data_IF_373685369929
#
_entry.id   IF_373685369929
#
_cell.length_a   1.000
_cell.length_b   1.000
_cell.length_c   1.000
_cell.angle_alpha   90.00
_cell.angle_beta   90.00
_cell.angle_gamma   90.00
#
_symmetry.space_group_name_H-M   'P 1'
#
loop_
_entity.id
_entity.type
_entity.pdbx_description
1 polymer ?
#
# COMPACT_ATOMS: atom_id res chain seq x y z
N UNK A 1 -8.19 1.62 30.27
CA UNK A 1 -7.76 2.86 29.74
C UNK A 1 -8.48 2.59 28.36
N UNK A 2 -8.50 1.49 27.39
CA UNK A 2 -9.48 1.66 26.03
C UNK A 2 -10.80 2.21 26.34
N UNK A 3 -11.79 2.13 27.46
CA UNK A 3 -12.93 2.10 27.66
C UNK A 3 -13.04 3.85 27.98
N UNK A 4 -12.16 4.40 27.96
CA UNK A 4 -12.07 5.88 28.79
C UNK A 4 -11.90 6.88 27.77
N UNK A 5 -11.24 6.35 26.62
CA UNK A 5 -11.12 6.82 24.88
C UNK A 5 -12.55 7.65 24.69
N UNK A 6 -12.83 8.60 24.45
CA UNK A 6 -13.74 8.99 23.28
C UNK A 6 -14.12 7.74 22.40
N UNK A 7 -15.34 7.89 21.73
CA UNK A 7 -16.06 7.10 20.99
C UNK A 7 -15.71 7.88 19.61
N UNK A 8 -15.71 8.97 19.74
CA UNK A 8 -15.20 9.50 18.40
C UNK A 8 -16.31 8.36 17.01
N UNK A 9 -16.51 9.30 15.43
CA UNK A 9 -16.90 9.56 14.47
C UNK A 9 -16.45 8.48 13.96
N UNK A 10 -17.28 7.20 14.22
CA UNK A 10 -17.03 6.17 13.38
C UNK A 10 -17.11 6.28 11.73
N UNK A 11 -15.84 5.77 11.15
CA UNK A 11 -15.36 5.19 9.70
C UNK A 11 -16.17 3.97 9.16
N UNK A 12 -15.78 3.42 10.05
CA UNK A 12 -16.36 1.79 9.61
C UNK A 12 -15.43 0.77 9.82
N UNK A 13 -16.00 -0.56 9.89
CA UNK A 13 -14.50 -1.60 10.15
C UNK A 13 -14.12 -2.00 8.70
N UNK A 14 -12.76 -2.64 8.98
CA UNK A 14 -12.51 -2.78 8.16
C UNK A 14 -10.98 -3.99 8.55
N UNK A 15 -10.24 -4.93 7.46
CA UNK A 15 -9.51 -5.34 7.46
C UNK A 15 -8.67 -5.82 6.77
N UNK A 16 -7.44 -5.53 7.54
CA UNK A 16 -6.19 -4.74 6.09
C UNK A 16 -4.71 -5.80 7.08
N UNK A 17 -3.44 -5.82 6.48
CA UNK A 17 -2.18 -5.54 7.42
C UNK A 17 -2.06 -4.42 8.31
N UNK A 18 -1.66 -4.39 9.73
CA UNK A 18 -1.58 -2.94 10.07
C UNK A 18 -0.48 -1.66 9.36
N UNK A 19 0.23 -1.86 8.30
CA UNK A 19 1.01 -1.62 7.37
C UNK A 19 -0.15 -0.79 6.54
N UNK A 20 -1.02 -1.55 6.56
CA UNK A 20 -2.22 -0.17 5.41
C UNK A 20 -2.50 0.77 6.65
N UNK A 21 -2.77 1.14 7.67
CA UNK A 21 -3.14 1.87 8.91
C UNK A 21 -2.22 3.00 8.26
N UNK A 22 -0.72 3.00 8.61
CA UNK A 22 0.10 3.94 8.61
C UNK A 22 0.45 4.72 6.94
N UNK A 23 -0.20 3.58 6.15
CA UNK A 23 -0.03 4.60 4.75
C UNK A 23 -1.41 5.10 4.51
N UNK A 24 -2.17 4.73 4.52
CA UNK A 24 -4.13 5.29 4.38
C UNK A 24 -4.22 6.47 5.65
N UNK A 25 -3.53 6.82 6.57
CA UNK A 25 -3.96 7.87 7.85
C UNK A 25 -3.47 8.64 7.35
N UNK A 26 -2.46 9.26 6.33
CA UNK A 26 -1.86 10.07 6.35
C UNK A 26 -2.27 11.89 6.61
N UNK A 27 -3.73 11.95 6.61
CA UNK A 27 -4.42 12.97 6.58
C UNK A 27 -5.76 12.85 7.76
N UNK A 28 -5.62 11.82 8.51
CA UNK A 28 -6.17 11.34 9.71
C UNK A 28 -6.18 12.22 10.63
N UNK A 29 -6.97 12.18 11.63
CA UNK A 29 -6.69 12.69 13.63
C UNK A 29 -7.25 12.03 13.80
N UNK A 30 -7.59 10.79 14.83
CA UNK A 30 -8.65 9.89 15.35
C UNK A 30 -7.58 9.14 16.40
N UNK A 31 -8.40 7.72 15.72
CA UNK A 31 -8.32 6.58 17.18
C UNK A 31 -8.20 5.27 15.70
N UNK A 32 -7.41 4.41 15.95
CA UNK A 32 -8.09 2.99 15.17
C UNK A 32 -7.78 1.91 16.48
N UNK A 33 -9.51 1.28 16.31
CA UNK A 33 -9.61 0.25 17.43
C UNK A 33 -8.96 -1.15 16.73
N UNK A 34 -8.33 -1.53 17.69
CA UNK A 34 -7.76 -3.05 16.90
C UNK A 34 -8.60 -4.21 18.17
N UNK A 35 -8.99 -5.00 16.83
CA UNK A 35 -9.57 -6.06 17.70
C UNK A 35 -8.75 -7.43 16.90
N UNK A 36 -8.07 -8.09 17.59
CA UNK A 36 -7.28 -9.18 17.43
C UNK A 36 -7.62 -10.33 18.25
N UNK A 37 -7.96 -11.81 17.99
CA UNK A 37 -8.50 -12.56 18.60
C UNK A 37 -9.44 -11.63 19.59
N UNK A 38 -9.32 -12.60 21.31
CA UNK A 38 -10.03 -12.08 21.98
C UNK A 38 -9.24 -10.78 23.00
N UNK A 39 -8.24 -9.93 22.14
CA UNK A 39 -7.50 -8.66 22.43
C UNK A 39 -7.91 -7.88 21.92
N UNK A 40 -7.95 -6.30 22.72
CA UNK A 40 -8.25 -5.37 22.08
C UNK A 40 -7.29 -4.28 22.11
N UNK A 41 -6.81 -3.39 20.70
CA UNK A 41 -6.26 -2.44 21.39
C UNK A 41 -6.45 -1.38 20.38
N UNK A 42 -5.47 0.13 20.63
CA UNK A 42 -5.86 0.87 19.60
C UNK A 42 -4.21 1.73 19.77
N UNK A 43 -4.64 2.42 18.51
CA UNK A 43 -3.65 3.76 17.74
C UNK A 43 -3.66 4.67 18.07
N UNK A 44 -3.51 5.71 18.62
CA UNK A 44 -3.91 7.07 18.42
C UNK A 44 -2.91 7.71 17.15
N UNK A 45 -3.39 8.71 15.68
CA UNK A 45 -2.74 8.57 14.97
C UNK A 45 -3.14 10.61 14.91
N UNK A 46 -2.30 11.16 14.95
CA UNK A 46 -2.00 12.70 14.13
C UNK A 46 -1.39 12.70 13.20
N UNK A 47 -2.10 13.19 12.01
CA UNK A 47 -2.12 13.44 10.61
C UNK A 47 -1.01 12.85 10.00
N UNK A 48 -0.83 11.70 10.12
CA UNK A 48 -0.34 10.14 9.74
C UNK A 48 0.73 9.59 10.46
N UNK A 49 1.24 10.32 11.84
CA UNK A 49 1.87 10.06 12.96
C UNK A 49 0.69 9.23 13.77
N UNK A 50 1.24 7.80 14.21
CA UNK A 50 1.00 7.45 15.19
C UNK A 50 2.11 8.09 16.56
N UNK A 51 0.89 8.62 17.79
CA UNK A 51 1.59 8.46 18.68
C UNK A 51 1.28 7.75 19.62
N UNK A 52 0.69 6.49 19.91
CA UNK A 52 0.75 6.29 20.95
C UNK A 52 -0.04 4.44 20.41
N UNK A 53 0.52 3.33 20.94
CA UNK A 53 0.21 2.29 20.86
C UNK A 53 -0.20 1.23 22.08
N UNK A 54 -1.36 0.95 21.92
CA UNK A 54 -1.72 -0.10 23.66
C UNK A 54 -2.29 -0.94 23.22
N UNK A 55 -2.09 -2.06 23.54
CA UNK A 55 -3.21 -3.09 23.28
C UNK A 55 -3.00 -4.39 24.46
N UNK A 56 -4.05 -5.04 24.86
CA UNK A 56 -4.48 -5.79 25.65
C UNK A 56 -5.11 -6.86 25.69
N UNK A 57 -4.54 -8.17 26.20
CA UNK A 57 -5.34 -9.59 26.17
C UNK A 57 -5.04 -10.30 26.79
N UNK A 58 -6.66 -10.49 27.70
CA UNK A 58 -6.78 -11.10 28.86
C UNK A 58 -5.74 -10.53 30.35
N UNK A 59 -5.20 -10.49 30.74
CA UNK A 59 -4.01 -10.03 31.51
C UNK A 59 -2.88 -9.56 31.58
N UNK A 60 -2.30 -9.64 29.76
CA UNK A 60 -1.69 -8.89 29.29
C UNK A 60 -1.30 -7.59 28.85
N UNK A 61 -0.88 -6.66 28.90
CA UNK A 61 -1.03 -5.26 28.61
C UNK A 61 0.23 -4.68 28.04
N UNK A 62 0.09 -4.27 26.90
CA UNK A 62 1.46 -3.62 25.84
C UNK A 62 1.46 -2.31 25.77
N UNK A 63 2.44 -2.04 25.98
CA UNK A 63 2.21 -0.02 25.39
C UNK A 63 3.85 0.13 24.10
N UNK A 64 3.23 1.19 23.76
CA UNK A 64 4.17 1.33 23.08
C UNK A 64 5.09 0.88 21.62
N UNK A 65 6.34 0.52 21.39
CA UNK A 65 6.90 -0.74 20.46
C UNK A 65 6.29 -2.20 20.77
N UNK A 66 6.27 -2.34 21.99
CA UNK A 66 5.68 -3.64 22.08
C UNK A 66 4.41 -4.38 21.73
N UNK A 67 3.58 -3.18 21.44
CA UNK A 67 2.56 -3.42 21.48
C UNK A 67 2.38 -3.29 19.90
N UNK A 68 3.15 -2.52 18.96
CA UNK A 68 3.43 -2.16 17.61
C UNK A 68 4.12 -3.32 17.05
N UNK A 69 4.82 -4.13 17.24
CA UNK A 69 5.72 -5.25 17.32
C UNK A 69 4.61 -6.49 17.23
N UNK A 70 3.46 -6.50 17.75
CA UNK A 70 2.61 -7.64 18.40
C UNK A 70 1.57 -7.23 17.30
N UNK A 71 1.32 -6.06 16.92
CA UNK A 71 0.12 -5.97 16.02
C UNK A 71 1.18 -6.35 14.51
N UNK A 72 2.37 -5.98 14.15
CA UNK A 72 2.95 -6.54 13.28
C UNK A 72 3.53 -7.91 12.47
N UNK A 73 3.10 -8.73 14.66
CA UNK A 73 3.33 -10.28 13.59
C UNK A 73 2.02 -11.00 13.60
N UNK A 74 0.64 -10.20 13.27
CA UNK A 74 -0.17 -10.30 12.70
C UNK A 74 -0.62 -9.55 11.02
N UNK A 75 -0.44 -10.87 9.92
CA UNK A 75 -0.58 -10.55 8.84
C UNK A 75 -1.61 -9.89 8.44
N UNK A 76 -2.88 -9.92 9.28
CA UNK A 76 -4.36 -9.54 9.15
C UNK A 76 -5.07 -8.81 10.46
N UNK A 77 -4.88 -7.79 10.36
CA UNK A 77 -5.74 -7.36 11.47
C UNK A 77 -7.55 -6.75 11.41
N UNK A 78 -8.43 -6.69 12.47
CA UNK A 78 -9.28 -6.43 11.77
C UNK A 78 -9.69 -4.95 12.96
N UNK A 79 -10.07 -3.54 12.29
CA UNK A 79 -10.11 -3.00 12.88
C UNK A 79 -11.08 -1.81 12.38
N UNK A 80 -11.46 -0.77 13.44
CA UNK A 80 -12.51 0.10 13.18
C UNK A 80 -11.53 2.14 13.55
N UNK A 81 -11.63 2.49 12.16
CA UNK A 81 -11.51 4.27 12.42
C UNK A 81 -12.28 4.88 12.92
N UNK A 82 -11.90 5.41 13.84
CA UNK A 82 -13.01 6.41 14.44
C UNK A 82 -12.22 7.95 14.14
N UNK A 83 -12.92 9.18 13.35
CA UNK A 83 -12.53 10.47 13.45
C UNK A 83 -12.58 10.66 14.68
N UNK A 84 -11.67 11.74 15.30
CA UNK A 84 -12.28 12.63 16.41
C UNK A 84 -12.08 14.11 16.02
N UNK A 85 -12.72 14.96 16.66
CA UNK A 85 -12.87 16.25 16.80
C UNK A 85 -11.37 17.08 17.22
N UNK A 86 -10.79 18.18 17.44
CA UNK A 86 -10.14 18.64 17.68
C UNK A 86 -10.12 18.65 19.25
N UNK A 87 -10.85 18.53 20.02
CA UNK A 87 -11.47 18.78 21.91
C UNK A 87 -11.25 17.11 22.05
N UNK A 88 -11.75 16.39 21.24
CA UNK A 88 -12.03 14.76 21.64
C UNK A 88 -10.08 14.34 21.62
N UNK A 89 -9.56 14.86 20.64
CA UNK A 89 -8.34 14.41 20.63
C UNK A 89 -7.62 15.01 21.53
N UNK A 90 -7.43 15.97 22.34
CA UNK A 90 -6.87 17.02 22.96
C UNK A 90 -7.27 16.15 24.60
N UNK A 91 -8.59 15.52 24.54
CA UNK A 91 -8.76 14.31 25.58
C UNK A 91 -8.43 13.25 25.56
N UNK A 92 -8.03 12.70 24.55
CA UNK A 92 -7.32 11.53 24.21
C UNK A 92 -6.08 11.57 24.21
N UNK A 93 -5.15 12.62 24.04
CA UNK A 93 -3.42 12.76 24.59
C UNK A 93 -3.77 12.75 26.18
N UNK A 94 -4.39 13.54 26.64
CA UNK A 94 -4.76 13.54 28.20
C UNK A 94 -4.49 12.37 29.13
N UNK A 95 -5.82 11.45 28.25
CA UNK A 95 -5.60 9.72 29.05
C UNK A 95 -4.44 9.42 28.53
N UNK A 96 -3.80 9.23 27.75
CA UNK A 96 -2.54 8.41 27.26
C UNK A 96 -1.54 9.16 27.87
N UNK A 97 -1.43 10.09 28.47
CA UNK A 97 -0.25 10.82 29.11
C UNK A 97 1.24 11.37 27.86
N UNK A 98 0.62 11.71 27.34
CA UNK A 98 1.63 11.85 25.47
C UNK A 98 1.07 12.92 25.15
N UNK A 99 2.53 14.05 24.94
CA UNK A 99 2.50 15.25 24.49
C UNK A 99 2.19 15.19 22.91
N UNK A 100 1.57 16.73 22.65
CA UNK A 100 1.68 16.65 21.29
C UNK A 100 2.75 16.20 20.51
N UNK A 101 4.21 16.54 21.26
CA UNK A 101 5.36 16.21 20.34
C UNK A 101 5.34 14.06 20.19
N UNK A 102 4.60 13.64 20.91
CA UNK A 102 4.95 11.76 20.96
C UNK A 102 5.96 11.51 22.27
N UNK A 103 6.06 12.42 23.12
CA UNK A 103 7.04 12.09 24.59
C UNK A 103 5.68 11.52 25.51
N UNK A 104 6.42 10.81 26.35
CA UNK A 104 5.71 10.66 27.55
C UNK A 104 5.54 11.39 28.64
N UNK A 105 4.50 11.92 28.68
CA UNK A 105 4.72 13.11 29.88
C UNK A 105 5.68 13.07 31.35
N UNK A 106 6.29 13.30 31.82
CA UNK A 106 6.59 13.05 33.03
C UNK A 106 5.65 13.17 33.38
N UNK A 107 5.49 12.20 35.23
CA UNK A 107 4.58 11.75 36.02
C UNK A 107 3.95 13.48 36.64
N UNK A 108 2.85 13.86 36.98
CA UNK A 108 2.69 15.14 37.76
C UNK A 108 3.49 14.93 38.59
N UNK A 109 4.55 15.76 39.11
CA UNK A 109 5.31 16.10 40.03
C UNK A 109 3.52 16.67 41.17
N UNK A 110 3.45 15.86 42.59
CA UNK A 110 2.26 16.43 43.54
C UNK A 110 2.43 17.86 43.51
N UNK A 111 1.41 18.14 43.52
CA UNK A 111 0.68 19.63 43.85
C UNK A 111 1.50 19.96 45.05
N UNK A 112 2.49 20.78 44.97
CA UNK A 112 2.34 21.45 46.46
C UNK A 112 1.88 22.38 47.04
N UNK A 113 0.57 22.21 48.15
CA UNK A 113 -0.51 22.84 48.29
C UNK A 113 0.51 23.83 48.92
N UNK A 114 -0.15 25.58 48.52
CA UNK A 114 0.08 26.78 49.11
C UNK A 114 -0.14 26.53 50.65
N UNK A 115 1.01 26.28 51.14
CA UNK A 115 1.29 26.34 52.12
C UNK A 115 0.86 27.75 53.49
N UNK A 116 -0.09 28.05 53.88
CA UNK A 116 -0.73 29.29 54.31
C UNK A 116 0.15 29.95 55.27
N UNK A 117 0.14 30.93 54.55
CA UNK A 117 0.58 32.17 54.97
C UNK A 117 -0.27 33.36 56.39
N UNK A 118 0.55 32.09 57.95
CA UNK A 118 -0.09 33.20 58.53
C UNK A 118 0.93 33.67 58.86
N UNK A 119 0.58 35.32 58.76
CA UNK A 119 0.93 36.27 59.18
C UNK A 119 0.47 36.68 60.92
N UNK A 120 0.78 37.01 61.83
CA UNK A 120 0.66 38.29 63.17
C UNK A 120 2.15 38.48 64.01
N UNK A 121 2.62 39.38 64.76
CA UNK A 121 3.45 39.78 64.94
C UNK A 121 4.59 40.28 66.12
N UNK A 122 5.63 40.90 65.37
CA UNK A 122 5.91 42.31 66.55
C UNK A 122 6.74 41.34 67.82
N UNK A 123 8.16 41.94 68.12
CA UNK A 123 8.74 42.99 68.77
C UNK A 123 10.49 42.97 68.67
N UNK A 124 11.00 43.86 68.72
CA UNK A 124 12.23 44.61 68.73
C UNK A 124 12.86 44.99 70.22
N UNK A 125 14.34 44.73 70.35
CA UNK A 125 15.71 44.90 69.66
C UNK A 125 16.92 44.81 69.90
N UNK A 126 17.63 44.69 69.38
CA UNK A 126 19.47 45.43 70.21
C UNK A 126 20.69 44.50 69.97
N UNK A 127 21.61 44.53 69.32
CA UNK A 127 22.91 44.45 69.56
C UNK A 127 23.99 43.19 69.30
N UNK A 128 24.98 43.29 68.95
CA UNK A 128 26.02 42.40 68.29
C UNK A 128 27.67 42.22 69.29
N UNK A 129 28.89 42.14 68.94
CA UNK A 129 29.40 40.86 68.51
C UNK A 129 29.92 39.87 69.27
N UNK A 130 30.09 38.71 68.54
CA UNK A 130 31.60 37.58 68.41
C UNK A 130 31.44 37.00 67.65
N UNK A 131 33.23 37.08 67.20
CA UNK A 131 33.78 35.79 66.63
C UNK A 131 33.70 34.87 66.14
N UNK A 132 34.42 34.98 64.36
CA UNK A 132 34.50 33.86 63.62
C UNK A 132 35.35 32.28 64.21
N UNK A 133 35.21 31.27 63.69
CA UNK A 133 36.29 30.88 63.52
C UNK A 133 35.99 30.38 61.95
N UNK A 134 37.11 28.71 62.00
CA UNK A 134 37.87 29.46 60.51
C UNK A 134 37.11 28.52 58.95
N UNK A 135 37.27 28.83 57.90
CA UNK A 135 37.13 28.23 56.63
C UNK A 135 38.06 27.02 56.46
N UNK A 136 37.14 25.59 56.21
CA UNK A 136 37.82 24.70 55.76
C UNK A 136 37.70 24.36 54.56
N UNK A 137 38.97 24.17 54.03
CA UNK A 137 39.59 23.87 52.45
C UNK A 137 38.50 22.75 51.62
N UNK A 138 38.34 23.40 50.81
CA UNK A 138 37.52 22.33 49.54
C UNK A 138 38.20 21.19 49.02
N UNK A 139 38.17 19.77 49.20
CA UNK A 139 38.70 19.12 48.30
C UNK A 139 38.37 19.13 47.18
N UNK A 140 40.11 19.31 46.64
CA UNK A 140 40.24 19.17 44.94
C UNK A 140 39.40 17.99 44.25
N UNK A 141 38.84 18.19 43.46
CA UNK A 141 37.96 17.35 42.11
C UNK A 141 39.18 16.26 41.76
N UNK A 142 38.53 14.73 41.22
CA UNK A 142 39.90 13.97 40.98
C UNK A 142 39.67 14.66 39.34
N UNK A 143 40.94 14.81 38.81
CA UNK A 143 41.25 14.94 37.60
C UNK A 143 40.83 13.69 36.66
N UNK A 144 40.35 14.22 35.68
CA UNK A 144 40.15 13.54 34.90
C UNK A 144 41.43 12.43 33.66
N UNK A 145 41.46 11.02 33.49
CA UNK A 145 42.99 10.74 33.00
C UNK A 145 43.04 11.28 31.65
N UNK A 146 44.45 11.38 30.95
CA UNK A 146 44.46 11.82 30.05
C UNK A 146 44.54 11.07 28.91
N UNK A 147 43.19 11.43 27.83
CA UNK A 147 43.35 11.15 25.92
C UNK A 147 44.12 10.29 25.85
N UNK A 148 44.63 9.21 25.55
CA UNK A 148 45.57 9.05 24.63
C UNK A 148 45.47 8.74 23.17
N UNK A 149 45.56 9.46 22.59
CA UNK A 149 45.48 9.64 21.08
C UNK A 149 45.53 7.88 20.23
N UNK A 150 44.18 7.48 19.64
CA UNK A 150 43.94 6.93 19.21
C UNK A 150 44.71 6.02 18.21
N UNK A 151 45.56 4.79 17.91
CA UNK A 151 46.08 4.39 16.74
C UNK A 151 45.33 4.57 15.76
N UNK A 152 46.44 5.12 14.21
CA UNK A 152 45.57 4.94 13.57
C UNK A 152 45.03 3.93 12.54
N UNK A 153 44.16 3.99 11.82
CA UNK A 153 43.61 2.84 11.31
C UNK A 153 44.36 1.81 10.44
N UNK A 154 44.83 0.57 10.65
CA UNK A 154 45.01 0.04 9.52
C UNK A 154 44.61 0.09 8.29
N UNK A 155 45.71 -0.02 7.27
CA UNK A 155 44.97 -0.25 5.88
C UNK A 155 44.23 -1.20 5.69
N UNK A 156 42.89 -0.78 5.20
CA UNK A 156 41.54 -2.32 4.71
C UNK A 156 42.65 -3.19 4.32
N UNK A 157 42.26 -3.80 3.69
CA UNK A 157 42.43 -5.79 3.07
C UNK A 157 41.83 -5.18 1.66
N UNK A 158 42.29 -4.90 0.68
CA UNK A 158 42.37 -5.09 -0.51
C UNK A 158 41.63 -6.56 -1.20
N UNK A 159 40.21 -6.26 -1.44
CA UNK A 159 39.70 -7.32 -1.75
C UNK A 159 40.32 -7.42 -3.56
N UNK A 160 40.95 -8.08 -3.59
CA UNK A 160 41.33 -8.45 -5.10
C UNK A 160 39.98 -9.25 -6.09
N UNK A 161 39.60 -8.41 -7.23
CA UNK A 161 38.86 -8.76 -7.99
C UNK A 161 38.54 -10.33 -8.70
N UNK A 162 37.42 -11.01 -7.80
CA UNK A 162 37.84 -12.39 -7.79
C UNK A 162 35.97 -12.39 -9.39
N UNK A 163 36.51 -12.35 -10.62
CA UNK A 163 36.05 -12.54 -11.40
C UNK A 163 34.74 -13.84 -11.13
N UNK A 164 33.67 -13.40 -10.78
CA UNK A 164 32.88 -14.22 -10.78
C UNK A 164 32.23 -15.53 -12.27
N UNK A 165 33.41 -16.66 -12.81
CA UNK A 165 33.14 -17.35 -13.35
C UNK A 165 31.45 -17.48 -13.96
N UNK A 166 30.80 -17.50 -14.68
CA UNK A 166 29.20 -18.14 -15.04
C UNK A 166 29.09 -19.16 -14.87
N UNK A 167 27.97 -20.32 -14.01
CA UNK A 167 28.21 -21.80 -14.18
C UNK A 167 28.10 -22.13 -15.27
N UNK A 168 29.20 -23.48 -15.28
CA UNK A 168 29.75 -24.44 -16.43
C UNK A 168 27.91 -25.21 -16.28
N UNK A 169 27.73 -25.62 -17.48
CA UNK A 169 26.16 -26.17 -17.55
C UNK A 169 26.78 -27.87 -17.02
N UNK A 170 25.87 -28.84 -16.05
CA UNK A 170 26.40 -30.31 -15.84
C UNK A 170 26.46 -30.66 -16.79
N UNK A 171 27.28 -31.91 -16.37
CA UNK A 171 27.76 -32.72 -18.40
C UNK A 171 26.92 -33.60 -17.97
N UNK A 172 26.56 -33.66 -19.38
CA UNK A 172 25.27 -35.01 -20.57
C UNK A 172 25.84 -36.37 -19.79
N UNK A 173 25.19 -37.11 -18.42
CA UNK A 173 25.49 -38.44 -18.93
C UNK A 173 24.35 -39.46 -19.29
N UNK A 174 24.74 -39.81 -20.16
CA UNK A 174 24.26 -40.97 -21.18
C UNK A 174 23.56 -41.78 -20.50
N UNK A 175 22.25 -42.68 -20.86
CA UNK A 175 21.05 -42.93 -20.33
C UNK A 175 21.75 -44.64 -19.55
N UNK A 176 21.29 -44.70 -18.34
CA UNK A 176 20.54 -45.88 -17.97
C UNK A 176 19.38 -46.33 -18.43
N UNK A 177 19.41 -47.88 -18.14
CA UNK A 177 18.31 -48.64 -18.98
C UNK A 177 17.28 -48.38 -17.37
N UNK A 178 16.07 -48.51 -18.10
CA UNK A 178 14.83 -48.39 -16.98
C UNK A 178 14.19 -49.94 -16.27
N UNK A 179 14.60 -48.97 -14.81
CA UNK A 179 14.03 -50.60 -13.82
C UNK A 179 12.13 -50.10 -13.95
N UNK A 180 11.76 -51.50 -13.39
CA UNK A 180 10.25 -51.69 -13.80
C UNK A 180 9.54 -50.61 -12.58
N UNK A 181 8.73 -50.03 -12.93
CA UNK A 181 7.62 -49.45 -11.68
C UNK A 181 6.71 -50.66 -11.40
N UNK A 182 7.00 -50.83 -9.49
CA UNK A 182 6.00 -51.52 -9.41
C UNK A 182 4.40 -50.78 -9.57
N UNK A 183 3.21 -51.39 -9.59
CA UNK A 183 1.88 -50.80 -9.79
C UNK A 183 1.59 -50.17 -8.51
N UNK A 184 0.78 -48.54 -8.52
CA UNK A 184 0.72 -47.98 -7.40
C UNK A 184 -1.02 -48.13 -7.20
N UNK A 185 -1.79 -48.60 -6.35
CA UNK A 185 -2.95 -49.03 -6.15
C UNK A 185 -4.22 -47.49 -5.91
N UNK A 186 -5.32 -47.54 -6.44
CA UNK A 186 -6.02 -46.49 -6.77
C UNK A 186 -6.78 -45.98 -5.34
N UNK A 187 -6.72 -44.85 -5.48
CA UNK A 187 -6.89 -43.42 -4.57
C UNK A 187 -8.84 -44.43 -4.07
N UNK A 188 -9.03 -44.21 -3.12
CA UNK A 188 -10.84 -44.31 -2.75
C UNK A 188 -11.56 -42.79 -3.47
N UNK A 189 -12.72 -43.60 -3.58
CA UNK A 189 -13.50 -42.43 -4.23
C UNK A 189 -13.87 -41.40 -2.94
N UNK A 190 -13.86 -39.96 -3.35
CA UNK A 190 -14.40 -39.03 -2.71
C UNK A 190 -15.96 -39.19 -2.34
N UNK A 191 -16.28 -38.64 -0.95
CA UNK A 191 -17.66 -38.69 -0.44
C UNK A 191 -18.72 -37.80 -1.76
N UNK A 192 -19.46 -38.27 -1.84
CA UNK A 192 -20.66 -37.67 -2.31
C UNK A 192 -21.42 -36.30 -1.81
N UNK A 193 -21.92 -35.31 -1.89
CA UNK A 193 -22.31 -34.11 -1.54
C UNK A 193 -23.60 -34.59 -0.95
N UNK A 194 -23.16 -33.92 0.48
CA UNK A 194 -24.74 -34.24 1.07
C UNK A 194 -26.07 -33.25 1.05
N UNK A 195 -26.89 -33.55 0.27
CA UNK A 195 -28.28 -32.59 -0.25
C UNK A 195 -28.93 -32.10 0.94
N UNK A 196 -28.44 -31.17 0.87
CA UNK A 196 -29.44 -30.06 2.60
C UNK A 196 -30.94 -30.23 1.73
N UNK A 197 -31.51 -30.24 2.91
CA UNK A 197 -33.33 -30.64 3.54
C UNK A 197 -33.80 -28.82 2.52
N UNK A 198 -34.61 -29.42 1.77
CA UNK A 198 -35.13 -28.06 1.20
C UNK A 198 -35.99 -27.24 2.26
N UNK A 199 -36.12 -26.15 1.83
CA UNK A 199 -37.33 -25.06 2.79
C UNK A 199 -38.52 -25.14 3.18
N UNK A 200 -39.32 -25.14 3.46
CA UNK A 200 -40.74 -25.58 3.80
C UNK A 200 -41.55 -24.21 3.32
N UNK A 201 -42.87 -24.20 2.61
CA UNK A 201 -43.04 -23.20 1.72
C UNK A 201 -44.18 -22.01 2.91
N UNK A 202 -43.70 -21.32 2.60
CA UNK A 202 -44.60 -19.82 3.50
C UNK A 202 -45.60 -19.38 3.06
N UNK A 203 -46.59 -19.50 3.56
CA UNK A 203 -48.13 -18.92 2.98
C UNK A 203 -48.90 -17.57 2.36
N UNK A 204 -49.48 -18.07 1.44
CA UNK A 204 -49.90 -16.43 0.66
C UNK A 204 -50.39 -15.47 1.06
N UNK A 205 -49.84 -14.52 0.16
CA UNK A 205 -50.00 -13.22 0.74
C UNK A 205 -50.38 -12.33 -1.07
N UNK A 206 -51.73 -12.10 -1.25
CA UNK A 206 -52.24 -10.81 -2.31
C UNK A 206 -51.03 -10.58 -3.31
N UNK A 207 -52.67 -10.97 -4.50
CA UNK A 207 -52.22 -10.26 -5.56
C UNK A 207 -51.92 -8.72 -5.70
N UNK A 208 -51.49 -7.96 -6.88
CA UNK A 208 -52.58 -7.03 -7.66
C UNK A 208 -52.01 -7.29 -9.06
N UNK A 209 -53.23 -7.06 -9.92
CA UNK A 209 -53.86 -6.82 -10.99
C UNK A 209 -52.49 -6.57 -12.59
N UNK A 210 -53.59 -7.15 -13.37
CA UNK A 210 -52.44 -7.11 -15.16
C UNK A 210 -52.48 -6.10 -15.56
N UNK A 211 -51.73 -6.39 -16.18
CA UNK A 211 -51.76 -5.50 -17.30
C UNK A 211 -51.62 -5.90 -18.63
N UNK A 212 -52.15 -6.16 -19.99
CA UNK A 212 -51.83 -7.09 -20.49
C UNK A 212 -50.61 -7.10 -21.83
N UNK A 213 -50.39 -8.29 -22.34
CA UNK A 213 -49.20 -8.25 -23.55
C UNK A 213 -49.91 -8.84 -24.54
N UNK A 214 -50.02 -8.46 -25.83
CA UNK A 214 -50.47 -9.45 -26.95
C UNK A 214 -49.61 -10.53 -27.49
N UNK A 215 -50.59 -12.05 -27.60
CA UNK A 215 -50.02 -13.04 -28.73
C UNK A 215 -49.38 -12.45 -30.15
N UNK A 216 -48.18 -13.53 -30.47
CA UNK A 216 -48.24 -13.33 -31.72
C UNK A 216 -47.24 -14.80 -31.70
N UNK A 217 -48.27 -15.43 -32.83
CA UNK A 217 -47.82 -17.22 -33.06
C UNK A 217 -46.60 -17.50 -33.39
N UNK A 218 -45.67 -18.60 -33.42
CA UNK A 218 -44.70 -19.26 -34.32
C UNK A 218 -44.94 -19.93 -35.31
N UNK A 219 -44.03 -19.77 -35.97
CA UNK A 219 -43.85 -20.58 -37.59
C UNK A 219 -42.32 -20.73 -37.68
N UNK A 220 -43.14 -21.98 -38.28
CA UNK A 220 -41.50 -23.06 -38.80
C UNK A 220 -40.29 -22.93 -39.57
N UNK A 221 -39.38 -23.97 -39.23
CA UNK A 221 -38.55 -24.73 -39.40
C UNK A 221 -38.12 -24.30 -41.05
N UNK A 222 -36.69 -23.79 -41.55
CA UNK A 222 -36.42 -24.42 -42.82
C UNK A 222 -34.89 -24.69 -42.89
N UNK A 223 -34.54 -25.74 -43.72
CA UNK A 223 -33.15 -27.02 -44.25
C UNK A 223 -32.33 -25.89 -44.51
N UNK A 224 -30.91 -25.93 -44.34
CA UNK A 224 -29.81 -25.54 -44.78
C UNK A 224 -29.59 -25.67 -46.59
N UNK A 225 -29.12 -24.93 -47.28
CA UNK A 225 -28.15 -25.84 -48.89
C UNK A 225 -26.85 -25.65 -48.59
N UNK A 226 -25.96 -26.79 -49.46
CA UNK A 226 -24.59 -26.51 -49.26
C UNK A 226 -23.92 -25.66 -50.31
N UNK A 227 -22.63 -26.06 -49.99
CA UNK A 227 -21.26 -24.63 -50.16
C UNK A 227 -20.69 -25.23 -52.22
N UNK A 228 -21.12 -23.97 -52.71
CA UNK A 228 -20.46 -23.77 -53.79
C UNK A 228 -19.24 -23.29 -54.10
N UNK A 229 -18.11 -23.73 -54.53
CA UNK A 229 -16.61 -23.68 -54.86
C UNK A 229 -16.88 -22.09 -56.02
N UNK A 230 -16.18 -20.96 -55.61
CA UNK A 230 -15.74 -20.57 -57.08
C UNK A 230 -14.28 -20.08 -56.91
N UNK A 231 -13.25 -20.26 -57.60
CA UNK A 231 -12.10 -19.43 -57.99
C UNK A 231 -12.26 -18.30 -58.67
N UNK A 232 -12.13 -16.85 -58.15
CA UNK A 232 -11.08 -16.70 -59.75
C UNK A 232 -10.03 -16.00 -60.19
N UNK A 233 -9.44 -16.28 -61.41
CA UNK A 233 -8.39 -15.81 -62.00
C UNK A 233 -7.87 -14.24 -62.13
N UNK A 234 -6.42 -14.00 -61.73
CA UNK A 234 -5.44 -13.25 -62.42
C UNK A 234 -5.82 -12.36 -63.81
N UNK A 235 -5.95 -11.02 -63.80
CA UNK A 235 -5.19 -9.61 -63.61
C UNK A 235 -6.08 -8.63 -64.20
N UNK A 236 -5.44 -7.34 -64.85
CA UNK A 236 -4.41 -6.50 -64.01
C UNK A 236 -5.23 -5.30 -64.09
N UNK A 237 -5.39 -4.43 -63.25
CA UNK A 237 -5.34 -2.72 -63.21
C UNK A 237 -4.19 -2.07 -62.33
N UNK A 238 -3.82 -1.24 -62.99
CA UNK A 238 -2.76 0.06 -62.11
C UNK A 238 -2.84 0.57 -60.81
N UNK A 239 -1.70 0.97 -60.23
CA UNK A 239 -1.06 1.55 -59.13
C UNK A 239 -2.00 2.91 -58.72
N UNK A 240 -2.83 2.67 -57.51
CA UNK A 240 -3.53 3.77 -57.16
C UNK A 240 -3.42 3.87 -55.48
N UNK A 241 -2.41 5.10 -54.94
CA UNK A 241 -2.69 5.44 -53.57
C UNK A 241 -2.00 4.34 -52.98
N UNK A 242 -0.69 4.51 -52.62
CA UNK A 242 0.23 4.00 -51.37
C UNK A 242 -0.87 4.42 -50.14
N UNK A 243 -0.75 3.55 -49.77
CA UNK A 243 -1.04 3.47 -48.60
C UNK A 243 0.18 4.26 -47.28
N UNK A 244 0.21 5.36 -46.93
CA UNK A 244 1.10 5.81 -46.08
C UNK A 244 1.60 4.61 -44.89
N UNK A 245 2.46 4.06 -45.36
CA UNK A 245 2.95 2.88 -44.38
C UNK A 245 3.78 3.88 -43.26
N UNK A 246 2.80 4.28 -42.25
CA UNK A 246 3.60 5.23 -41.27
C UNK A 246 4.93 4.32 -40.90
N UNK A 247 5.90 4.77 -40.72
CA UNK A 247 6.99 4.74 -40.17
C UNK A 247 6.92 3.69 -39.14
N UNK A 248 7.69 2.73 -38.70
CA UNK A 248 7.78 2.11 -37.15
C UNK A 248 8.64 3.23 -36.66
N UNK A 249 7.59 3.14 -35.65
CA UNK A 249 7.82 4.30 -34.46
C UNK A 249 8.84 3.51 -33.68
N UNK A 250 10.08 3.81 -33.65
CA UNK A 250 11.65 3.22 -32.90
C UNK A 250 11.71 4.24 -31.71
N UNK A 251 11.20 3.81 -30.73
CA UNK A 251 11.84 4.39 -29.17
C UNK A 251 13.08 4.51 -29.09
N UNK A 252 13.37 5.44 -28.74
CA UNK A 252 15.08 5.70 -28.49
C UNK A 252 15.40 5.10 -27.23
N UNK A 253 16.51 4.20 -27.32
CA UNK A 253 17.60 3.61 -27.03
C UNK A 253 17.49 3.76 -25.00
N UNK A 254 17.67 5.20 -24.82
CA UNK A 254 17.42 5.65 -23.42
C UNK A 254 16.08 5.56 -22.47
N UNK A 255 14.72 5.44 -23.85
CA UNK A 255 13.70 5.46 -23.31
C UNK A 255 13.15 3.69 -22.70
N UNK A 256 13.68 2.92 -23.83
CA UNK A 256 13.75 1.69 -23.78
C UNK A 256 14.57 1.27 -22.36
N UNK A 257 15.83 1.63 -22.18
CA UNK A 257 16.78 1.36 -20.76
C UNK A 257 15.28 2.18 -19.40
N UNK A 258 14.67 3.15 -19.65
CA UNK A 258 14.26 3.59 -18.74
C UNK A 258 12.88 2.68 -18.38
N UNK A 259 12.52 2.10 -18.87
CA UNK A 259 11.21 1.50 -19.11
C UNK A 259 11.71 -0.05 -18.74
N UNK A 260 12.78 -0.59 -18.85
CA UNK A 260 13.07 -1.76 -18.40
C UNK A 260 13.73 -1.63 -17.05
N UNK A 261 13.75 -0.51 -16.87
CA UNK A 261 14.27 -0.26 -15.08
C UNK A 261 13.12 -0.10 -14.17
N UNK A 262 11.96 0.39 -15.12
CA UNK A 262 10.74 0.79 -14.29
C UNK A 262 9.91 -0.75 -14.19
N UNK A 263 10.56 -1.75 -14.96
CA UNK A 263 9.84 -3.22 -15.14
C UNK A 263 10.75 -3.94 -13.97
N UNK A 264 11.77 -3.44 -13.95
CA UNK A 264 12.31 -4.16 -12.62
C UNK A 264 11.97 -4.08 -11.13
N UNK A 265 11.23 -2.96 -10.76
CA UNK A 265 11.11 -2.15 -9.82
C UNK A 265 9.41 -3.55 -9.47
N UNK A 266 9.85 -4.07 -8.09
CA UNK A 266 8.72 -4.83 -7.20
C UNK A 266 7.54 -4.13 -7.27
N UNK A 267 6.67 -5.25 -8.20
CA UNK A 267 5.30 -4.95 -8.35
C UNK A 267 4.76 -4.38 -9.49
N UNK A 268 5.76 -4.36 -10.20
CA UNK A 268 5.36 -4.02 -11.62
C UNK A 268 4.94 -5.32 -12.73
N UNK A 269 4.06 -5.89 -12.83
CA UNK A 269 4.02 -6.80 -13.79
C UNK A 269 4.26 -6.77 -14.93
N UNK A 270 3.06 -5.81 -15.81
CA UNK A 270 3.89 -5.60 -17.00
C UNK A 270 4.07 -3.60 -17.59
N UNK A 271 4.55 -3.90 -18.80
CA UNK A 271 4.54 -1.99 -18.44
C UNK A 271 3.96 -2.64 -20.39
N UNK A 272 3.88 -0.97 -20.83
CA UNK A 272 3.61 -0.92 -22.51
C UNK A 272 3.92 0.41 -22.76
N UNK A 273 3.95 0.97 -23.96
CA UNK A 273 4.17 2.09 -24.44
C UNK A 273 3.23 1.84 -25.75
N UNK A 274 2.41 3.04 -25.21
CA UNK A 274 1.40 3.14 -26.83
C UNK A 274 0.62 4.36 -27.22
N UNK A 275 0.64 4.58 -28.52
CA UNK A 275 -0.01 5.91 -29.09
C UNK A 275 -1.86 5.19 -28.84
N UNK A 276 -2.30 6.61 -29.88
CA UNK A 276 -3.77 6.24 -29.85
C UNK A 276 -4.51 5.45 -30.75
N UNK A 277 -3.16 4.58 -32.18
CA UNK A 277 -3.26 3.81 -32.88
C UNK A 277 -3.16 2.33 -32.86
N UNK A 278 -2.13 2.44 -31.86
CA UNK A 278 -0.78 0.75 -31.45
C UNK A 278 -0.28 1.17 -30.60
N UNK A 279 -0.24 -0.33 -30.21
CA UNK A 279 1.62 -0.38 -29.12
C UNK A 279 2.70 -0.05 -29.59
N UNK A 280 3.76 0.36 -29.43
CA UNK A 280 4.85 0.60 -29.73
C UNK A 280 5.72 -0.40 -28.62
N UNK A 281 5.79 -0.76 -27.58
CA UNK A 281 6.34 -1.49 -26.73
C UNK A 281 5.63 -2.51 -25.57
N UNK A 282 6.02 -3.71 -25.31
CA UNK A 282 5.25 -4.42 -24.23
C UNK A 282 6.08 -5.18 -23.76
N UNK A 283 6.41 -5.11 -22.46
CA UNK A 283 7.12 -5.76 -21.60
C UNK A 283 6.65 -6.19 -20.42
N UNK A 284 6.69 -7.50 -20.46
CA UNK A 284 6.16 -8.67 -19.28
C UNK A 284 5.70 -9.79 -19.94
N UNK A 285 4.99 -10.38 -18.79
CA UNK A 285 4.83 -11.85 -18.94
C UNK A 285 3.15 -11.85 -18.92
N UNK A 286 2.40 -11.06 -19.31
CA UNK A 286 0.83 -11.01 -18.94
C UNK A 286 0.62 -10.72 -20.50
N UNK A 287 -0.67 -11.02 -21.12
CA UNK A 287 -1.47 -10.25 -21.94
C UNK A 287 -2.56 -9.09 -21.74
N UNK A 288 -1.39 -7.81 -21.56
CA UNK A 288 -1.90 -6.61 -21.17
C UNK A 288 -3.02 -6.44 -22.20
N UNK A 289 -3.06 -6.73 -23.82
CA UNK A 289 -3.83 -5.72 -24.65
C UNK A 289 -5.17 -6.00 -24.46
N UNK A 290 -6.16 -6.41 -23.60
CA UNK A 290 -7.57 -5.76 -23.51
C UNK A 290 -7.33 -4.93 -22.39
N UNK A 291 -6.52 -4.96 -21.71
CA UNK A 291 -6.56 -3.93 -20.68
C UNK A 291 -6.19 -2.52 -21.68
N UNK A 292 -4.98 -2.71 -22.82
CA UNK A 292 -4.74 -1.31 -23.05
C UNK A 292 -5.74 -0.78 -24.02
N UNK A 293 -6.57 -1.94 -25.06
CA UNK A 293 -7.96 -1.24 -25.27
C UNK A 293 -8.89 -0.35 -24.22
N UNK A 294 -8.99 -1.04 -23.37
CA UNK A 294 -9.99 -0.17 -22.16
C UNK A 294 -9.05 1.31 -21.93
N UNK A 295 -7.91 1.17 -21.76
CA UNK A 295 -6.67 2.30 -21.25
C UNK A 295 -7.13 3.00 -22.49
N UNK A 296 -7.08 2.99 -23.66
CA UNK A 296 -6.99 4.04 -24.59
C UNK A 296 -8.56 4.29 -25.08
N UNK A 297 -9.20 3.98 -24.69
CA UNK A 297 -11.07 4.31 -24.94
C UNK A 297 -11.24 5.46 -23.34
N UNK A 298 -10.50 4.97 -22.25
CA UNK A 298 -10.79 5.73 -21.43
C UNK A 298 -10.55 7.12 -21.37
N UNK A 299 -8.81 7.59 -22.17
CA UNK A 299 -8.10 8.25 -22.59
C UNK A 299 -8.80 9.21 -23.41
N UNK A 300 -8.78 8.66 -24.31
CA UNK A 300 -9.51 9.60 -25.47
C UNK A 300 -10.42 9.94 -24.81
N UNK A 301 -11.63 9.39 -23.92
CA UNK A 301 -12.93 9.70 -23.11
C UNK A 301 -12.31 10.88 -22.19
N UNK A 302 -11.29 10.56 -21.81
CA UNK A 302 -10.58 11.60 -20.32
C UNK A 302 -10.67 13.22 -21.63
N UNK A 303 -9.48 13.07 -22.55
CA UNK A 303 -9.37 14.34 -23.05
C UNK A 303 -10.02 14.95 -23.99
N UNK A 304 -11.74 14.45 -24.36
CA UNK A 304 -12.28 14.85 -24.39
C UNK A 304 -13.11 15.96 -23.73
N UNK A 305 -13.80 14.87 -22.43
CA UNK A 305 -13.68 16.26 -21.26
C UNK A 305 -12.85 16.71 -20.33
N UNK A 306 -11.76 16.68 -20.19
CA UNK A 306 -10.75 17.80 -19.68
C UNK A 306 -10.80 19.05 -20.12
N UNK A 307 -11.22 19.36 -21.43
CA UNK A 307 -11.10 20.76 -21.59
C UNK A 307 -12.26 21.49 -21.15
N UNK A 308 -13.34 20.45 -20.71
CA UNK A 308 -15.23 21.03 -19.94
C UNK A 308 -15.27 21.15 -18.90
N UNK A 309 -14.08 20.96 -17.84
CA UNK A 309 -13.57 21.29 -16.93
C UNK A 309 -12.33 21.93 -16.36
N UNK A 310 -11.65 22.56 -15.32
CA UNK A 310 -11.18 23.19 -15.47
C UNK A 310 -10.03 22.41 -14.12
N UNK A 311 -9.71 21.11 -14.60
CA UNK A 311 -8.63 20.42 -13.86
C UNK A 311 -7.06 20.52 -13.88
N UNK A 312 -6.67 21.03 -15.20
CA UNK A 312 -5.21 21.48 -15.38
C UNK A 312 -4.98 20.57 -16.25
N UNK A 313 -3.45 19.99 -16.18
CA UNK A 313 -3.09 19.30 -17.40
C UNK A 313 -3.66 17.72 -16.71
N UNK A 314 -3.47 16.89 -17.60
CA UNK A 314 -3.88 15.53 -17.37
C UNK A 314 -2.37 14.65 -16.73
N UNK A 315 -2.19 14.19 -15.77
CA UNK A 315 -1.14 13.86 -15.22
C UNK A 315 -0.64 12.26 -15.03
N UNK A 316 -1.74 11.48 -14.54
CA UNK A 316 -1.82 10.11 -14.91
C UNK A 316 -3.47 9.60 -14.64
N UNK A 317 -4.11 8.69 -14.92
CA UNK A 317 -5.43 7.88 -14.91
C UNK A 317 -4.89 6.34 -13.97
N UNK A 318 -5.88 6.30 -13.02
CA UNK A 318 -5.28 4.55 -12.49
C UNK A 318 -6.77 4.10 -12.73
N UNK A 319 -6.63 2.74 -12.70
CA UNK A 319 -7.93 1.65 -12.86
C UNK A 319 -7.16 0.73 -11.86
N UNK A 320 -8.53 0.39 -11.24
CA UNK A 320 -8.60 -0.68 -10.42
C UNK A 320 -8.81 -1.55 -11.14
N UNK A 321 -8.06 -2.80 -11.03
CA UNK A 321 -9.00 -4.03 -11.43
C UNK A 321 -8.61 -5.25 -9.83
N UNK A 322 -9.50 -6.08 -10.26
CA UNK A 322 -8.90 -7.24 -9.36
C UNK A 322 -7.83 -8.17 -9.33
N UNK A 323 -6.38 -8.04 -10.78
CA UNK A 323 -5.47 -8.52 -10.46
C UNK A 323 -4.99 -7.49 -10.00
N UNK A 324 -4.88 -6.07 -9.73
CA UNK A 324 -4.00 -5.47 -9.46
C UNK A 324 -4.81 -3.98 -10.40
N UNK A 325 -3.42 -2.94 -10.07
CA UNK A 325 -3.97 -1.59 -10.69
C UNK A 325 -3.20 -1.41 -12.34
N UNK A 326 -3.70 -0.69 -12.87
CA UNK A 326 -3.05 0.19 -14.79
C UNK A 326 -3.30 1.68 -14.38
N UNK A 327 -2.32 1.66 -14.74
CA UNK A 327 -1.69 2.88 -14.31
C UNK A 327 -1.49 3.88 -16.13
N UNK A 328 -2.10 4.73 -15.77
CA UNK A 328 -1.73 5.11 -17.62
C UNK A 328 -1.32 6.88 -16.93
N UNK A 329 -0.23 7.13 -17.86
CA UNK A 329 0.39 8.69 -17.95
C UNK A 329 0.92 8.76 -19.26
N UNK A 330 0.63 10.33 -19.23
CA UNK A 330 1.70 10.34 -20.72
C UNK A 330 2.78 10.03 -20.59
N UNK A 331 3.61 10.24 -21.54
CA UNK A 331 5.04 10.29 -22.21
C UNK A 331 5.53 10.54 -23.22
N UNK A 332 6.04 11.35 -22.80
CA UNK A 332 6.58 12.66 -24.48
C UNK A 332 5.29 12.73 -25.44
N UNK A 333 5.16 11.96 -26.33
CA UNK A 333 4.53 11.83 -27.43
C UNK A 333 3.23 10.45 -27.44
N UNK A 334 3.58 10.09 -26.58
CA UNK A 334 3.25 8.60 -25.95
C UNK A 334 2.83 8.50 -24.83
N UNK A 335 1.92 8.02 -24.52
CA UNK A 335 1.21 6.83 -23.49
C UNK A 335 1.85 5.47 -22.83
N UNK A 336 2.14 6.02 -21.52
CA UNK A 336 2.46 4.80 -20.81
C UNK A 336 1.74 3.81 -20.11
N UNK A 337 1.35 3.31 -19.98
CA UNK A 337 0.32 1.61 -19.29
C UNK A 337 1.44 0.74 -18.35
N UNK A 338 1.33 0.53 -17.32
CA UNK A 338 1.20 -0.04 -16.17
C UNK A 338 0.80 -0.76 -15.55
N UNK A 339 1.21 -2.30 -16.08
CA UNK A 339 -0.01 -2.90 -14.95
C UNK A 339 1.31 -3.30 -13.38
N UNK A 340 0.35 -2.97 -12.45
CA UNK A 340 1.02 -3.22 -10.96
C UNK A 340 0.24 -4.23 -10.01
N UNK A 341 1.22 -4.96 -8.89
CA UNK A 341 -0.05 -5.31 -7.76
C UNK A 341 -0.58 -4.45 -7.35
N UNK A 342 -1.26 -4.53 -6.28
CA UNK A 342 -2.03 -4.06 -5.39
C UNK A 342 -1.93 -3.61 -4.88
N UNK A 343 -0.50 -4.01 -4.23
CA UNK A 343 0.60 -3.34 -3.02
C UNK A 343 1.36 -2.45 -3.66
N UNK A 344 1.82 -2.04 -4.59
CA UNK A 344 2.34 -1.37 -5.23
C UNK A 344 2.37 0.34 -4.42
N UNK A 345 3.34 0.65 -4.03
CA UNK A 345 3.25 2.55 -3.91
C UNK A 345 2.89 3.61 -4.86
N UNK A 346 1.45 3.48 -5.38
CA UNK A 346 1.18 4.45 -6.43
C UNK A 346 2.15 5.44 -6.14
N UNK A 347 1.98 6.50 -4.56
CA UNK A 347 3.43 7.66 -4.23
C UNK A 347 4.63 7.47 -4.78
N UNK A 348 5.22 6.21 -5.04
CA UNK A 348 6.43 6.02 -5.45
C UNK A 348 6.65 5.83 -6.85
N UNK A 349 5.81 4.96 -7.73
CA UNK A 349 5.64 5.50 -9.25
C UNK A 349 4.99 6.79 -9.38
N UNK A 350 4.81 7.49 -8.86
CA UNK A 350 4.15 9.36 -9.74
C UNK A 350 5.42 9.44 -9.28
N UNK A 351 6.49 9.72 -8.51
CA UNK A 351 7.56 10.10 -8.29
C UNK A 351 8.75 9.59 -9.76
N UNK A 352 8.61 8.20 -10.24
CA UNK A 352 9.20 7.94 -11.25
C UNK A 352 9.10 8.54 -12.51
N UNK A 353 7.40 8.73 -12.28
CA UNK A 353 6.77 8.70 -14.04
C UNK A 353 7.05 10.39 -13.60
N UNK A 354 7.16 11.40 -12.72
CA UNK A 354 7.41 12.61 -12.64
C UNK A 354 8.94 12.63 -13.28
N UNK A 355 9.95 12.01 -12.74
CA UNK A 355 11.52 12.14 -12.43
C UNK A 355 11.73 11.64 -13.98
N UNK A 356 11.22 10.97 -14.99
CA UNK A 356 11.04 10.32 -16.13
C UNK A 356 10.92 11.85 -16.94
N UNK A 357 9.34 12.18 -16.88
CA UNK A 357 9.11 13.22 -17.27
C UNK A 357 9.68 14.56 -17.02
N UNK A 358 10.62 14.83 -15.94
CA UNK A 358 11.18 16.22 -15.69
C UNK A 358 12.59 15.96 -16.71
N UNK A 359 13.17 14.74 -16.64
CA UNK A 359 14.41 14.53 -17.46
C UNK A 359 14.42 14.95 -19.14
N UNK A 360 13.43 15.28 -19.41
CA UNK A 360 13.20 15.66 -21.03
C UNK A 360 13.53 17.04 -21.59
N UNK A 361 13.73 18.25 -20.14
CA UNK A 361 14.26 19.14 -20.81
C UNK A 361 15.18 19.93 -20.78
#
# INVERSE_FOLDING_TARGET
MIEQLPEGKSIGWMQAPPQWIFTHTVRFIGIVRIVIQDGEGFILIQKGKPLTYYFKHGRIEMRGHAALDYFNSHPTIEFNLCKYTQEEFAEALRICNVDDAGQPLPPPEPERKPEVVVQTPAAVPERPPAAAPPVQPVPAAPQAPPIQPRPAPAPEPVFEKRVVQPPQAPPVSAPAAPAAHAPVPPSPPAPAPVRAPAPEPAPAAAAPVAEEQPVVRPQARAVPPPPMVFAPKAEPSSPAAGIPVSPPVVLDEGTIRIIGQIKKLNGVVAISVFNEDRNILLMGDVEIEPLLKIARNMLATTQKITPLIEWGSFVHMTLQIPEGNVIVAPYNQYHLCLLTTRTINIGHIRRILRDIQGSST
#
